data_IF_864193768799
#
_entry.id   IF_864193768799
#
_cell.length_a   1.000
_cell.length_b   1.000
_cell.length_c   1.000
_cell.angle_alpha   90.00
_cell.angle_beta   90.00
_cell.angle_gamma   90.00
#
_symmetry.space_group_name_H-M   'P 1'
#
loop_
_entity.id
_entity.type
_entity.pdbx_description
1 polymer ?
#
# COMPACT_ATOMS: atom_id res chain seq x y z
N UNK A 1 -15.22 -9.43 -7.47
CA UNK A 1 -14.28 -8.12 -8.39
C UNK A 1 -15.34 -8.01 -9.72
N UNK A 2 -16.10 -6.60 -9.18
CA UNK A 2 -16.62 -6.01 -10.29
C UNK A 2 -15.81 -5.01 -11.13
N UNK A 3 -16.95 -4.39 -12.46
CA UNK A 3 -15.61 -3.82 -13.38
C UNK A 3 -17.19 -2.57 -13.53
N UNK A 4 -17.00 -1.17 -13.35
CA UNK A 4 -18.05 -0.36 -14.36
C UNK A 4 -16.39 0.69 -15.32
N UNK A 5 -16.71 0.28 -16.63
CA UNK A 5 -15.91 0.88 -17.75
C UNK A 5 -17.16 2.10 -18.86
N UNK A 6 -16.26 3.03 -18.77
CA UNK A 6 -16.77 4.52 -19.60
C UNK A 6 -15.66 4.45 -20.55
N UNK A 7 -15.94 5.26 -21.59
CA UNK A 7 -14.90 5.50 -22.84
C UNK A 7 -13.91 6.75 -22.09
N UNK A 8 -14.08 7.14 -20.96
CA UNK A 8 -12.95 7.95 -20.36
C UNK A 8 -12.25 7.37 -18.40
N UNK A 9 -13.39 6.44 -17.90
CA UNK A 9 -12.82 6.07 -16.62
C UNK A 9 -13.40 4.61 -16.81
N UNK A 10 -12.75 3.61 -15.66
CA UNK A 10 -12.93 2.25 -15.58
C UNK A 10 -12.46 2.35 -14.19
N UNK A 11 -13.29 1.75 -13.03
CA UNK A 11 -13.34 1.39 -11.60
C UNK A 11 -13.86 -0.16 -11.95
N UNK A 12 -12.45 -1.13 -11.11
CA UNK A 12 -12.92 -2.13 -10.43
C UNK A 12 -13.50 -2.03 -9.12
N UNK A 13 -13.70 -3.18 -8.54
CA UNK A 13 -14.15 -2.95 -7.37
C UNK A 13 -14.77 -4.28 -6.65
N UNK A 14 -14.90 -4.32 -5.51
CA UNK A 14 -15.06 -5.83 -4.96
C UNK A 14 -16.22 -5.10 -4.42
N UNK A 15 -17.71 -5.71 -4.65
CA UNK A 15 -19.20 -5.54 -4.68
C UNK A 15 -19.87 -6.36 -3.01
N UNK A 16 -18.91 -7.41 -2.99
CA UNK A 16 -18.77 -7.89 -1.17
C UNK A 16 -18.64 -6.59 -0.20
N UNK A 17 -17.50 -6.02 -0.30
CA UNK A 17 -17.24 -4.85 0.51
C UNK A 17 -17.75 -3.55 0.21
N UNK A 18 -17.89 -3.00 -0.54
CA UNK A 18 -18.38 -1.96 -1.31
C UNK A 18 -19.45 -1.86 -1.11
N UNK A 19 -20.11 -1.32 -0.20
CA UNK A 19 -22.24 -1.04 -0.23
C UNK A 19 -22.54 0.59 -0.53
N UNK A 20 -21.38 1.39 -0.88
CA UNK A 20 -21.52 2.81 -1.38
C UNK A 20 -21.16 2.59 -3.11
N UNK A 21 -21.32 3.79 -3.50
CA UNK A 21 -21.63 3.77 -5.05
C UNK A 21 -20.45 4.29 -5.87
N UNK A 22 -20.23 2.73 -6.58
CA UNK A 22 -18.90 2.44 -6.88
C UNK A 22 -18.43 3.59 -7.77
N UNK A 23 -19.02 4.45 -8.23
CA UNK A 23 -18.66 5.93 -9.14
C UNK A 23 -18.48 6.80 -8.71
N UNK A 24 -18.37 6.89 -7.35
CA UNK A 24 -17.97 8.00 -6.29
C UNK A 24 -17.15 7.22 -5.01
N UNK A 25 -16.90 6.57 -4.91
CA UNK A 25 -16.07 6.00 -3.82
C UNK A 25 -14.67 6.31 -3.79
N UNK A 26 -14.21 7.35 -4.70
CA UNK A 26 -12.64 7.45 -5.14
C UNK A 26 -12.71 9.13 -4.95
N UNK A 27 -13.26 9.43 -4.80
CA UNK A 27 -13.73 11.06 -4.55
C UNK A 27 -13.92 11.42 -3.24
N UNK A 28 -12.99 11.80 -2.53
CA UNK A 28 -13.09 12.90 -1.36
C UNK A 28 -13.97 13.57 -0.99
N UNK A 29 -14.77 14.75 -1.61
CA UNK A 29 -16.12 15.42 -1.46
C UNK A 29 -17.04 14.31 -1.28
N UNK A 30 -16.99 13.48 -1.88
CA UNK A 30 -18.69 12.53 -1.46
C UNK A 30 -18.54 11.53 -0.17
N UNK A 31 -17.40 11.57 0.29
CA UNK A 31 -17.02 11.10 2.14
C UNK A 31 -17.50 12.15 2.53
N UNK A 32 -16.89 13.43 2.61
CA UNK A 32 -16.92 14.50 3.35
C UNK A 32 -18.51 14.76 3.64
N UNK A 33 -19.32 14.90 2.49
CA UNK A 33 -20.81 14.88 2.60
C UNK A 33 -21.60 14.03 2.91
N UNK A 34 -21.09 13.02 2.94
CA UNK A 34 -20.98 11.79 4.08
C UNK A 34 -21.19 11.67 5.43
N UNK A 35 -20.47 12.51 6.17
CA UNK A 35 -19.63 12.54 7.68
C UNK A 35 -18.55 11.56 7.03
N UNK A 36 -18.29 10.95 6.44
CA UNK A 36 -17.90 9.63 6.63
C UNK A 36 -16.17 9.46 6.61
N UNK A 37 -15.35 10.57 6.14
CA UNK A 37 -14.54 11.09 6.51
C UNK A 37 -13.88 10.84 8.65
N UNK A 38 -12.90 10.21 8.51
CA UNK A 38 -12.52 9.53 9.94
C UNK A 38 -10.87 9.91 10.17
N UNK A 39 -10.27 10.57 9.42
CA UNK A 39 -9.03 10.93 9.25
C UNK A 39 -8.59 11.52 7.76
N UNK A 40 -7.37 11.57 8.37
CA UNK A 40 -6.16 11.52 6.95
C UNK A 40 -4.73 11.13 7.44
N UNK A 41 -4.03 10.67 6.64
CA UNK A 41 -2.39 10.83 6.48
C UNK A 41 -1.71 12.06 5.39
N UNK A 42 -0.16 12.42 5.76
CA UNK A 42 0.07 13.17 5.04
C UNK A 42 1.42 12.44 4.03
N UNK A 43 1.38 12.49 2.85
CA UNK A 43 2.41 11.88 2.32
C UNK A 43 3.00 12.36 1.15
N UNK A 44 2.89 12.08 -0.20
CA UNK A 44 3.44 12.97 -1.10
C UNK A 44 2.13 13.45 -1.61
N UNK A 45 0.76 12.88 -1.03
CA UNK A 45 -0.37 13.45 -1.24
C UNK A 45 -0.83 13.15 -0.01
N UNK A 46 -2.23 13.27 0.04
CA UNK A 46 -3.21 12.99 1.16
C UNK A 46 -4.09 11.91 0.93
N UNK A 47 -3.70 10.72 1.81
CA UNK A 47 -4.41 9.52 2.04
C UNK A 47 -5.67 9.48 2.97
N UNK A 48 -6.67 9.96 2.39
CA UNK A 48 -7.98 10.11 3.38
C UNK A 48 -8.59 8.60 4.09
N UNK A 49 -9.01 8.81 4.97
CA UNK A 49 -9.41 7.88 5.64
C UNK A 49 -10.63 7.32 6.42
N UNK A 50 -11.44 6.83 5.43
CA UNK A 50 -12.92 6.88 5.59
C UNK A 50 -13.83 5.44 5.96
N UNK A 51 -14.64 5.69 6.63
CA UNK A 51 -15.70 4.74 7.19
C UNK A 51 -16.58 4.16 6.50
N UNK A 52 -16.10 2.36 6.06
CA UNK A 52 -17.51 1.72 5.08
C UNK A 52 -18.72 1.42 6.06
N UNK A 53 -19.56 0.65 5.83
CA UNK A 53 -20.09 0.38 6.78
C UNK A 53 -19.42 -1.13 7.71
N UNK A 54 -19.14 -1.62 7.17
CA UNK A 54 -18.31 -2.64 8.40
C UNK A 54 -16.88 -1.95 8.58
N UNK A 55 -15.72 -2.16 7.70
CA UNK A 55 -14.34 -1.67 7.67
C UNK A 55 -13.91 0.17 7.45
N UNK A 56 -13.36 -0.08 8.30
CA UNK A 56 -12.37 2.04 7.47
C UNK A 56 -11.38 1.50 6.39
N UNK A 57 -11.54 2.36 5.58
CA UNK A 57 -10.76 2.71 4.16
C UNK A 57 -10.01 3.74 4.35
N UNK A 58 -8.51 3.29 3.45
CA UNK A 58 -7.58 4.53 3.01
C UNK A 58 -7.88 5.06 1.52
N UNK A 59 -8.28 5.78 1.46
CA UNK A 59 -8.29 6.42 0.10
C UNK A 59 -6.79 6.87 -0.31
N UNK A 60 -6.38 6.89 -1.33
CA UNK A 60 -5.35 7.25 -1.95
C UNK A 60 -5.20 7.69 -3.41
N UNK A 61 -4.80 9.05 -3.69
CA UNK A 61 -4.71 8.85 -5.18
C UNK A 61 -3.46 9.38 -5.42
N UNK A 62 -3.04 8.69 -6.51
CA UNK A 62 -0.98 8.51 -7.21
C UNK A 62 -0.87 9.59 -7.31
N UNK A 63 0.56 9.99 -6.91
CA UNK A 63 1.18 11.05 -7.71
C UNK A 63 2.53 10.67 -7.84
N UNK A 64 2.96 11.49 -8.42
CA UNK A 64 4.15 11.07 -8.85
C UNK A 64 4.94 11.99 -8.12
N UNK A 65 6.16 10.95 -7.72
CA UNK A 65 7.11 12.01 -7.05
C UNK A 65 8.99 12.37 -7.62
N UNK A 66 9.60 13.08 -6.71
CA UNK A 66 11.00 13.33 -7.50
C UNK A 66 10.49 14.80 -8.08
N UNK A 67 11.87 15.32 -9.10
CA UNK A 67 11.83 16.46 -9.70
C UNK A 67 10.97 16.50 -10.77
N UNK A 68 10.18 15.66 -11.82
CA UNK A 68 9.03 15.70 -12.54
C UNK A 68 7.98 15.62 -11.79
N UNK A 69 7.37 15.65 -10.52
CA UNK A 69 6.50 15.50 -9.91
C UNK A 69 6.45 16.59 -9.39
N UNK A 70 7.08 17.30 -9.43
CA UNK A 70 7.11 19.52 -9.47
C UNK A 70 5.83 19.83 -10.33
N UNK A 71 5.78 19.23 -11.65
CA UNK A 71 5.55 19.35 -12.48
C UNK A 71 4.32 19.06 -13.58
N UNK A 72 4.24 17.32 -13.39
CA UNK A 72 3.49 16.63 -13.56
C UNK A 72 3.28 16.01 -12.36
N UNK A 73 2.17 16.18 -11.60
CA UNK A 73 1.77 15.74 -10.21
C UNK A 73 1.35 14.42 -10.14
N UNK A 74 0.07 14.05 -11.33
CA UNK A 74 -0.87 12.61 -11.00
C UNK A 74 -0.81 11.95 -12.52
N UNK A 75 -0.36 12.46 -13.80
CA UNK A 75 -0.56 12.11 -14.38
C UNK A 75 0.08 11.12 -15.52
N UNK A 76 -0.19 10.08 -15.72
CA UNK A 76 0.58 8.92 -16.20
C UNK A 76 0.44 8.45 -17.98
N UNK A 77 1.63 7.97 -18.23
CA UNK A 77 1.07 7.69 -20.00
C UNK A 77 0.27 6.64 -19.97
N UNK A 78 -1.17 6.74 -20.91
CA UNK A 78 -1.97 5.27 -21.06
C UNK A 78 -1.71 4.55 -21.97
N UNK A 79 -1.58 3.32 -21.81
CA UNK A 79 -0.93 2.42 -22.79
C UNK A 79 -2.39 1.25 -22.21
N UNK A 80 -3.07 1.39 -21.91
CA UNK A 80 -4.19 0.57 -21.83
C UNK A 80 -4.60 0.42 -20.48
N UNK A 81 -6.40 0.19 -19.76
CA UNK A 81 -6.72 0.05 -18.75
C UNK A 81 -6.43 -0.92 -17.59
N UNK A 82 -5.58 -2.11 -18.07
CA UNK A 82 -4.84 -2.94 -17.31
C UNK A 82 -3.63 -2.87 -17.24
N UNK A 83 -2.76 -1.49 -17.57
CA UNK A 83 -1.58 -1.63 -17.46
C UNK A 83 -1.84 0.29 -16.14
N UNK A 84 -2.66 0.24 -15.80
CA UNK A 84 -3.16 1.53 -14.52
C UNK A 84 -2.76 1.60 -13.33
N UNK A 85 -1.81 2.04 -12.30
CA UNK A 85 -1.07 1.80 -11.47
C UNK A 85 -2.16 1.55 -10.55
N UNK A 86 -3.11 1.77 -10.32
CA UNK A 86 -4.51 1.42 -9.62
C UNK A 86 -4.93 -0.41 -9.82
N UNK A 87 -4.62 -0.53 -10.87
CA UNK A 87 -5.66 -1.98 -11.36
C UNK A 87 -3.96 -2.91 -11.47
N UNK A 88 -2.99 -2.27 -11.23
CA UNK A 88 -2.10 -3.44 -11.30
C UNK A 88 -1.84 -3.82 -9.82
N UNK A 89 -2.14 -2.74 -8.77
CA UNK A 89 -1.91 -2.47 -7.40
C UNK A 89 -2.83 -3.51 -6.88
N UNK A 90 -4.60 -2.75 -7.16
CA UNK A 90 -4.75 -3.98 -6.33
C UNK A 90 -5.68 -5.28 -7.10
N UNK A 91 -4.75 -5.99 -8.05
CA UNK A 91 -4.71 -7.36 -8.91
C UNK A 91 -3.55 -7.94 -8.11
N UNK A 92 -2.39 -7.18 -7.81
CA UNK A 92 -1.56 -7.50 -7.25
C UNK A 92 -2.40 -8.12 -5.19
N UNK A 93 -2.43 -6.74 -4.91
CA UNK A 93 -3.23 -7.21 -3.51
C UNK A 93 -3.86 -8.52 -3.34
N UNK A 94 -4.49 -8.37 -4.25
CA UNK A 94 -5.25 -9.55 -4.51
C UNK A 94 -4.70 -11.14 -4.29
N UNK A 95 -3.50 -10.90 -5.31
CA UNK A 95 -2.73 -12.35 -5.83
C UNK A 95 -2.01 -12.59 -4.24
N UNK A 96 -1.65 -11.61 -3.62
CA UNK A 96 -0.86 -11.52 -2.28
C UNK A 96 -1.89 -12.47 -0.96
N UNK A 97 -3.17 -11.58 -0.99
CA UNK A 97 -4.47 -11.76 -0.25
C UNK A 97 -4.27 -13.40 -0.22
N UNK A 98 -4.32 -14.29 -1.79
CA UNK A 98 -5.09 -15.46 -1.81
C UNK A 98 -3.44 -16.32 -1.69
N UNK A 99 -2.08 -15.83 -1.25
CA UNK A 99 -0.89 -16.24 -0.86
C UNK A 99 -0.84 -16.42 0.46
N UNK A 100 -1.76 -15.41 1.04
CA UNK A 100 -1.27 -15.78 2.70
C UNK A 100 -1.04 -14.59 3.28
N UNK A 101 -0.54 -13.62 2.59
CA UNK A 101 -0.01 -12.41 2.65
C UNK A 101 -0.93 -11.36 3.57
N UNK A 102 -0.22 -10.72 4.57
CA UNK A 102 -1.17 -9.73 5.23
C UNK A 102 -0.39 -8.62 4.33
N UNK A 103 -1.53 -7.75 3.88
CA UNK A 103 -1.90 -7.08 2.87
C UNK A 103 -3.08 -6.40 2.90
N UNK A 104 -3.75 -4.93 2.59
CA UNK A 104 -4.62 -4.15 3.13
C UNK A 104 -5.36 -4.68 1.83
N UNK A 105 -6.75 -5.04 1.97
CA UNK A 105 -7.79 -5.41 1.32
C UNK A 105 -8.16 -4.79 0.13
N UNK A 106 -7.86 -5.30 -1.50
CA UNK A 106 -8.41 -4.03 -2.12
C UNK A 106 -9.68 -3.79 -2.26
N UNK A 107 -10.29 -2.49 -1.98
CA UNK A 107 -12.04 -2.30 -2.21
C UNK A 107 -12.33 -1.77 -3.57
N UNK A 108 -11.36 -0.76 -3.88
CA UNK A 108 -11.61 -0.24 -5.08
C UNK A 108 -10.54 0.61 -6.06
N UNK A 109 -10.70 0.49 -7.35
CA UNK A 109 -9.57 1.05 -8.01
C UNK A 109 -10.38 1.42 -8.83
N UNK A 110 -9.94 2.96 -9.29
CA UNK A 110 -10.28 3.98 -10.65
C UNK A 110 -9.06 4.22 -11.18
N UNK A 111 -9.47 4.13 -12.90
CA UNK A 111 -8.34 5.55 -13.35
C UNK A 111 -9.46 5.89 -14.41
N UNK A 112 -8.92 7.49 -14.59
CA UNK A 112 -9.70 8.22 -15.15
C UNK A 112 -8.76 8.60 -16.43
N UNK A 113 -9.07 8.15 -17.85
CA UNK A 113 -8.26 8.65 -18.75
C UNK A 113 -8.48 9.61 -18.85
N UNK A 114 -7.35 10.49 -19.33
CA UNK A 114 -7.22 11.82 -19.88
C UNK A 114 -6.77 11.81 -21.78
N UNK A 115 -6.68 12.97 -22.54
CA UNK A 115 -6.42 12.16 -23.93
C UNK A 115 -4.80 11.10 -24.24
N UNK A 116 -3.94 11.73 -23.33
CA UNK A 116 -2.79 10.25 -23.32
C UNK A 116 -2.31 10.09 -22.56
N UNK A 117 -3.11 10.60 -20.84
CA UNK A 117 -2.64 10.40 -19.82
C UNK A 117 -3.80 9.38 -19.56
N UNK A 118 -3.49 9.37 -17.64
CA UNK A 118 -4.89 8.79 -16.87
C UNK A 118 -3.98 9.36 -15.62
N UNK A 119 -5.24 9.48 -14.35
CA UNK A 119 -4.70 9.47 -12.98
C UNK A 119 -5.89 8.51 -12.54
N UNK A 120 -5.23 8.38 -11.45
CA UNK A 120 -5.47 6.78 -11.05
C UNK A 120 -5.75 6.87 -9.26
N UNK A 121 -6.88 6.00 -8.59
CA UNK A 121 -6.98 5.90 -7.17
C UNK A 121 -6.99 4.80 -6.79
N UNK A 122 -6.85 4.34 -5.72
CA UNK A 122 -7.21 2.83 -5.00
C UNK A 122 -8.11 3.21 -3.55
N UNK A 123 -8.64 2.56 -3.20
CA UNK A 123 -9.42 2.20 -1.90
C UNK A 123 -9.33 1.16 -1.38
N UNK A 124 -8.39 1.09 -0.57
CA UNK A 124 -8.42 -0.47 0.40
C UNK A 124 -8.18 -0.31 1.78
N UNK A 125 -8.42 -1.10 2.64
CA UNK A 125 -8.64 -1.37 3.68
C UNK A 125 -8.04 -0.58 4.73
N UNK A 126 -8.12 0.04 5.34
CA UNK A 126 -7.33 0.87 6.62
C UNK A 126 -6.86 -0.36 7.79
N UNK A 127 -5.91 -0.94 8.13
CA UNK A 127 -5.77 -1.63 9.17
C UNK A 127 -5.57 -1.48 10.37
N UNK A 128 -6.55 -1.64 11.38
CA UNK A 128 -6.78 -1.26 11.95
C UNK A 128 -6.21 -1.29 13.74
N UNK A 129 -6.14 -0.49 14.26
CA UNK A 129 -5.14 -0.30 15.30
C UNK A 129 -3.59 -0.77 14.83
N UNK A 130 -3.11 -0.33 14.13
CA UNK A 130 -2.07 -0.41 13.08
C UNK A 130 -0.90 0.52 13.35
N UNK A 131 0.31 0.39 13.77
CA UNK A 131 1.63 1.61 13.58
C UNK A 131 2.67 0.82 12.80
N UNK A 132 3.29 1.90 12.32
CA UNK A 132 4.21 1.97 11.08
C UNK A 132 5.30 1.59 12.41
N UNK A 133 6.51 0.56 11.85
CA UNK A 133 7.91 0.35 12.34
C UNK A 133 8.46 1.12 12.82
N UNK A 134 9.01 2.28 12.28
CA UNK A 134 9.51 3.14 12.84
C UNK A 134 8.65 3.94 14.15
N UNK A 135 7.12 4.19 13.96
CA UNK A 135 6.89 4.51 15.06
C UNK A 135 6.84 3.68 16.48
N UNK A 136 6.54 2.65 16.09
CA UNK A 136 7.52 1.66 17.54
C UNK A 136 8.60 2.07 18.07
N UNK A 137 9.23 1.28 17.03
CA UNK A 137 10.62 1.45 17.20
C UNK A 137 11.59 2.22 18.00
N UNK A 138 10.49 3.72 17.35
CA UNK A 138 11.02 5.19 18.57
C UNK A 138 10.52 4.99 20.19
N UNK A 139 9.62 4.40 20.55
CA UNK A 139 9.03 4.43 21.81
C UNK A 139 9.72 2.72 22.87
N UNK A 140 10.05 1.87 21.65
CA UNK A 140 10.35 0.52 22.26
C UNK A 140 11.15 -0.81 21.40
N UNK A 141 11.84 -1.60 21.95
CA UNK A 141 12.48 -2.50 21.35
C UNK A 141 11.50 -3.37 20.92
N UNK A 142 11.67 -4.25 20.01
CA UNK A 142 11.12 -5.39 19.22
C UNK A 142 11.07 -6.27 19.99
N UNK A 143 10.62 -7.74 20.37
CA UNK A 143 10.83 -9.34 20.48
C UNK A 143 11.39 -9.55 19.50
N UNK A 144 12.37 -10.51 19.40
CA UNK A 144 12.68 -11.56 18.27
C UNK A 144 11.27 -12.52 17.83
N UNK A 145 10.11 -12.23 18.13
CA UNK A 145 9.02 -12.77 17.46
C UNK A 145 8.39 -12.19 16.48
N UNK A 146 8.57 -10.77 16.94
CA UNK A 146 8.06 -10.02 16.39
C UNK A 146 9.14 -9.93 15.04
N UNK A 147 10.57 -9.83 14.97
CA UNK A 147 11.15 -9.86 13.87
C UNK A 147 11.06 -10.91 12.98
N UNK A 148 10.75 -12.23 13.81
CA UNK A 148 10.44 -13.48 13.03
C UNK A 148 9.31 -13.69 12.33
N UNK A 149 7.90 -12.92 12.76
CA UNK A 149 6.76 -12.70 11.52
C UNK A 149 6.84 -11.34 10.53
N UNK A 150 8.01 -10.53 10.87
CA UNK A 150 8.32 -9.81 9.62
C UNK A 150 8.53 -10.54 8.83
N UNK A 151 9.94 -11.37 9.12
CA UNK A 151 11.07 -12.21 8.11
C UNK A 151 9.68 -13.10 7.38
N UNK A 152 8.60 -13.74 7.90
CA UNK A 152 8.12 -14.46 7.76
C UNK A 152 7.18 -13.56 6.59
N UNK A 153 5.90 -12.38 6.65
CA UNK A 153 5.44 -11.92 5.53
C UNK A 153 6.37 -12.13 4.37
N UNK A 154 7.40 -11.71 4.85
CA UNK A 154 8.43 -10.77 3.61
C UNK A 154 8.41 -12.36 2.54
N UNK A 155 8.79 -13.14 3.04
CA UNK A 155 9.15 -14.61 2.88
C UNK A 155 8.04 -15.33 2.00
N UNK A 156 6.79 -15.03 2.37
CA UNK A 156 5.08 -15.14 2.16
C UNK A 156 4.93 -14.56 0.39
N UNK A 157 5.83 -13.27 0.96
CA UNK A 157 5.38 -12.36 -0.45
C UNK A 157 6.77 -12.76 -1.39
N UNK A 158 7.94 -13.20 -1.30
CA UNK A 158 8.97 -13.52 -2.05
C UNK A 158 8.60 -15.19 -2.35
N UNK A 159 7.52 -15.81 -1.81
CA UNK A 159 6.69 -17.17 -2.71
C UNK A 159 5.62 -16.52 -3.42
N UNK A 160 5.38 -16.15 -3.23
CA UNK A 160 4.29 -15.40 -4.65
C UNK A 160 4.75 -14.33 -5.81
N UNK A 161 6.46 -14.62 -5.76
CA UNK A 161 6.58 -14.17 -6.79
C UNK A 161 6.71 -12.61 -6.69
N UNK A 162 6.38 -11.82 -5.64
CA UNK A 162 6.13 -10.63 -5.92
C UNK A 162 7.50 -9.78 -5.55
N UNK A 163 7.70 -8.90 -6.20
CA UNK A 163 8.97 -7.75 -6.02
C UNK A 163 8.43 -6.58 -5.71
N UNK A 164 8.73 -6.11 -4.11
CA UNK A 164 8.26 -5.05 -3.22
C UNK A 164 9.29 -4.24 -3.91
N UNK A 165 9.51 -3.38 -4.61
CA UNK A 165 10.05 -1.98 -5.46
C UNK A 165 10.56 -1.33 -4.24
N UNK A 166 9.57 -1.28 -3.19
CA UNK A 166 10.29 -0.01 -2.23
C UNK A 166 9.81 -0.63 -0.60
N UNK A 167 10.91 -1.60 -0.74
CA UNK A 167 10.25 -2.33 1.19
C UNK A 167 11.63 -1.64 1.82
N UNK A 168 10.74 -0.55 2.55
CA UNK A 168 11.53 -0.36 3.65
C UNK A 168 10.63 -0.46 5.13
N UNK A 169 11.25 -0.02 6.50
CA UNK A 169 10.86 0.29 7.67
C UNK A 169 9.13 0.62 7.88
N UNK A 170 9.20 2.12 6.99
CA UNK A 170 7.51 2.92 7.23
C UNK A 170 6.31 1.83 6.47
N UNK A 171 6.90 0.85 5.34
CA UNK A 171 6.18 0.20 4.49
C UNK A 171 5.45 -1.39 5.38
N UNK A 172 5.58 -1.25 6.64
CA UNK A 172 5.76 -2.47 7.43
C UNK A 172 4.74 -2.03 8.55
N UNK A 173 3.83 -2.58 8.50
CA UNK A 173 2.78 -2.18 9.97
C UNK A 173 2.66 -3.16 11.08
N UNK A 174 2.55 -2.65 12.25
CA UNK A 174 2.58 -4.14 13.53
C UNK A 174 0.55 -3.73 14.45
N UNK A 175 0.03 -4.38 14.02
CA UNK A 175 -1.32 -4.29 14.66
C UNK A 175 -1.86 -4.66 16.11
N UNK A 176 -2.35 -4.08 16.66
CA UNK A 176 -2.47 -4.49 18.39
C UNK A 176 -2.43 -5.77 18.55
N UNK A 177 -2.90 -6.93 17.56
CA UNK A 177 -2.65 -8.43 17.78
C UNK A 177 -1.47 -8.62 17.80
N UNK A 178 -0.17 -7.65 17.36
CA UNK A 178 1.07 -8.43 16.71
C UNK A 178 0.59 -9.08 15.21
N UNK A 179 0.14 -8.83 14.55
CA UNK A 179 0.29 -9.53 13.19
C UNK A 179 0.72 -8.13 12.54
N UNK A 180 1.77 -8.46 11.60
CA UNK A 180 2.43 -7.88 10.85
C UNK A 180 2.04 -7.84 9.34
N UNK A 181 1.88 -6.55 8.25
CA UNK A 181 1.44 -6.39 7.45
C UNK A 181 2.24 -5.45 6.26
N UNK A 182 2.17 -5.53 5.27
CA UNK A 182 3.26 -5.19 3.76
C UNK A 182 1.90 -4.14 3.58
N UNK A 183 2.65 -2.92 3.33
CA UNK A 183 1.40 -1.89 2.14
C UNK A 183 2.72 -0.90 1.29
N UNK A 184 1.60 -0.24 0.42
CA UNK A 184 2.30 0.61 -0.76
C UNK A 184 3.31 -0.17 -1.81
N UNK A 185 2.13 -1.18 -2.56
CA UNK A 185 2.91 -1.88 -3.48
C UNK A 185 2.61 -0.93 -4.21
N UNK A 186 2.65 0.48 -5.03
CA UNK A 186 2.70 0.93 -5.84
C UNK A 186 3.82 0.75 -6.86
N UNK A 187 4.28 0.34 -7.87
CA UNK A 187 5.18 0.06 -8.59
C UNK A 187 5.79 -1.40 -8.55
N UNK A 188 5.60 -2.24 -7.54
CA UNK A 188 5.61 -3.74 -7.32
C UNK A 188 4.89 -4.58 -8.38
N UNK A 189 5.47 -5.55 -8.87
CA UNK A 189 4.99 -6.73 -9.82
C UNK A 189 5.67 -7.90 -9.69
N UNK A 190 4.97 -8.80 -10.28
CA UNK A 190 4.91 -10.25 -10.34
C UNK A 190 6.45 -10.58 -10.84
N UNK A 191 7.33 -11.09 -10.28
CA UNK A 191 8.71 -11.23 -10.82
C UNK A 191 9.88 -12.90 -10.63
N UNK A 192 9.37 -13.71 -11.79
CA UNK A 192 9.89 -14.89 -11.48
C UNK A 192 11.36 -14.95 -11.29
N UNK A 193 11.64 -16.05 -10.46
CA UNK A 193 13.55 -16.16 -10.25
C UNK A 193 13.25 -15.37 -8.94
N UNK A 194 14.90 -15.70 -8.32
CA UNK A 194 15.04 -15.44 -6.98
C UNK A 194 16.23 -14.43 -6.58
N UNK A 195 16.83 -13.49 -8.27
CA UNK A 195 18.30 -13.00 -7.64
C UNK A 195 17.76 -10.98 -7.39
N UNK A 196 16.05 -11.09 -7.30
CA UNK A 196 15.74 -9.74 -7.06
C UNK A 196 15.22 -9.51 -5.63
N UNK A 197 15.17 -10.69 -5.02
CA UNK A 197 14.93 -10.97 -3.44
C UNK A 197 15.69 -10.57 -2.61
N UNK A 198 16.78 -10.62 -2.96
CA UNK A 198 17.93 -10.47 -1.91
C UNK A 198 18.16 -8.46 -2.40
N UNK A 199 17.72 -8.02 -3.41
CA UNK A 199 17.60 -6.83 -3.14
C UNK A 199 16.57 -6.01 -2.51
N UNK A 200 15.37 -6.90 -1.92
CA UNK A 200 14.34 -6.23 -0.92
C UNK A 200 14.56 -6.45 0.29
N UNK A 201 15.65 -7.20 0.79
CA UNK A 201 16.34 -7.59 1.92
C UNK A 201 17.43 -6.31 2.35
N UNK A 202 18.31 -6.06 1.32
CA UNK A 202 19.22 -4.79 0.96
C UNK A 202 18.52 -3.95 1.26
N UNK A 203 17.23 -3.41 0.78
CA UNK A 203 16.75 -2.17 0.84
C UNK A 203 16.11 -1.63 2.27
N UNK A 204 15.26 -3.06 2.85
CA UNK A 204 14.85 -3.22 3.83
C UNK A 204 16.52 -2.93 5.22
N UNK A 205 16.52 -3.18 5.08
CA UNK A 205 17.97 -3.29 6.11
C UNK A 205 18.68 -2.02 5.95
N UNK A 206 19.04 -1.17 4.79
CA UNK A 206 19.30 0.30 4.39
C UNK A 206 17.96 1.25 5.50
N UNK A 207 16.80 0.71 5.33
CA UNK A 207 15.86 1.70 5.96
C UNK A 207 16.38 1.48 7.42
N UNK A 208 16.54 0.56 8.15
CA UNK A 208 16.69 0.52 9.31
C UNK A 208 18.03 1.49 9.51
N UNK A 209 19.25 1.31 9.18
CA UNK A 209 19.95 1.88 9.42
C UNK A 209 20.12 3.62 9.56
N UNK A 210 19.12 3.80 7.80
CA UNK A 210 18.82 5.14 8.07
C UNK A 210 18.43 5.48 9.20
N UNK A 211 17.12 4.82 9.66
CA UNK A 211 16.26 5.35 10.81
C UNK A 211 16.92 5.61 12.04
N UNK A 212 17.44 4.30 12.28
CA UNK A 212 18.49 4.63 13.46
C UNK A 212 19.56 6.05 13.55
N UNK A 213 20.00 6.36 12.59
CA UNK A 213 20.82 7.62 12.56
C UNK A 213 19.89 9.10 12.21
N UNK A 214 19.07 8.46 11.90
CA UNK A 214 17.88 9.89 11.34
C UNK A 214 16.96 9.79 12.99
N UNK A 215 16.35 9.03 13.54
CA UNK A 215 15.32 9.29 14.67
C UNK A 215 15.76 8.73 15.59
N UNK A 216 16.81 7.77 16.51
CA UNK A 216 17.50 7.02 16.92
C UNK A 216 16.04 5.83 17.59
N UNK A 217 15.73 5.12 16.40
CA UNK A 217 14.98 4.03 17.24
C UNK A 217 16.17 3.18 17.79
N UNK A 218 14.88 2.24 18.48
CA UNK A 218 15.31 1.43 19.50
C UNK A 218 15.84 0.27 18.40
N UNK A 219 16.75 -0.49 17.48
CA UNK A 219 17.04 -1.13 16.93
C UNK A 219 19.05 -1.18 16.77
N UNK A 220 19.40 -2.55 16.60
CA UNK A 220 20.87 -2.95 16.46
C UNK A 220 20.87 -4.11 15.14
N UNK A 221 22.14 -4.02 14.55
CA UNK A 221 22.17 -5.12 13.92
C UNK A 221 22.38 -6.47 14.45
N UNK A 222 22.32 -7.03 15.53
CA UNK A 222 22.32 -8.07 15.85
C UNK A 222 20.62 -8.45 15.86
N UNK A 223 19.97 -7.61 15.74
CA UNK A 223 18.27 -7.82 15.54
C UNK A 223 18.05 -8.28 14.31
N UNK A 224 18.55 -8.04 13.13
CA UNK A 224 18.62 -8.17 11.73
C UNK A 224 18.49 -9.86 11.46
N UNK A 225 19.54 -10.64 12.18
CA UNK A 225 19.80 -11.73 12.48
C UNK A 225 18.44 -12.94 12.90
N UNK A 226 17.42 -12.00 13.33
CA UNK A 226 15.97 -12.66 13.57
C UNK A 226 15.15 -12.46 12.42
N UNK A 227 15.33 -11.83 11.23
CA UNK A 227 14.21 -12.05 9.85
C UNK A 227 14.58 -12.83 9.40
#
# INVERSE_FOLDING_TARGET
MKKIQTKKQTIWYDDSTLSDSPELCCDPEYWQQKNKIIGSAQGRGTTWFVALDNIDAALRHYRRGGLFGKIIKDHYIFTGWEKTRSYQEFQLLNTLIKAGVNVPAPIAARSIKRTFCYQADLLSQKIPNAQDLVAILQEKPLSKEIYQKIGNEIRKMHAAQVNHTDLNIHNILIDNKDNVWIIDFDKCYQQDGSDWKQGNWDRLKRSFVKEVNKRNIHWNEKEWLHL
#
